data_IF_712325478599
#
_entry.id   IF_712325478599
#
_cell.length_a   1.000
_cell.length_b   1.000
_cell.length_c   1.000
_cell.angle_alpha   90.00
_cell.angle_beta   90.00
_cell.angle_gamma   90.00
#
_symmetry.space_group_name_H-M   'P 1'
#
loop_
_entity.id
_entity.type
_entity.pdbx_description
1 polymer ?
#
# COMPACT_ATOMS: atom_id res chain seq x y z
N UNK A 1 -1.10 9.05 -4.39
CA UNK A 1 -1.04 10.33 -3.30
C UNK A 1 0.41 10.69 -4.24
N UNK A 2 -0.19 11.99 -4.45
CA UNK A 2 0.68 12.96 -4.86
C UNK A 2 0.23 13.93 -3.65
N UNK A 3 0.88 14.23 -2.39
CA UNK A 3 0.65 15.25 -1.77
C UNK A 3 1.65 16.14 -1.81
N UNK A 4 0.52 17.32 -2.24
CA UNK A 4 0.91 18.61 -2.83
C UNK A 4 1.37 19.06 -0.95
N UNK A 5 2.50 19.24 0.12
CA UNK A 5 2.44 19.74 1.03
C UNK A 5 2.83 20.96 0.92
N UNK A 6 1.23 22.22 0.99
CA UNK A 6 1.56 23.44 1.18
C UNK A 6 2.28 24.19 2.63
N UNK A 7 3.67 24.00 2.59
CA UNK A 7 4.12 24.95 3.69
C UNK A 7 3.91 25.61 4.35
N UNK A 8 3.07 25.38 5.58
CA UNK A 8 2.67 26.78 6.41
C UNK A 8 1.37 26.31 7.10
N UNK A 9 0.76 25.49 7.41
CA UNK A 9 -0.34 25.41 8.74
C UNK A 9 0.18 24.87 9.97
N UNK A 10 1.09 26.10 10.36
CA UNK A 10 0.71 26.14 12.42
C UNK A 10 -0.93 26.09 12.74
N UNK A 11 -0.93 24.77 13.58
CA UNK A 11 -2.09 24.67 14.20
C UNK A 11 -2.41 25.92 15.48
N UNK A 12 -2.78 26.92 14.97
CA UNK A 12 -3.45 27.81 16.24
C UNK A 12 -4.47 27.44 16.65
N UNK A 13 -4.69 27.02 17.63
CA UNK A 13 -6.08 27.07 18.36
C UNK A 13 -6.72 28.24 18.55
N UNK A 14 -8.38 27.93 18.76
CA UNK A 14 -9.33 29.24 18.65
C UNK A 14 -9.84 29.92 17.43
N UNK A 15 -11.15 29.75 17.15
CA UNK A 15 -12.64 30.63 17.09
C UNK A 15 -12.40 30.99 15.56
N UNK A 16 -13.41 31.01 14.56
CA UNK A 16 -13.61 31.71 14.15
C UNK A 16 -12.95 33.12 12.82
N UNK A 17 -12.83 32.42 11.73
CA UNK A 17 -12.94 33.59 10.97
C UNK A 17 -12.75 33.31 9.48
N UNK A 18 -14.03 34.34 8.89
CA UNK A 18 -14.00 34.01 7.24
C UNK A 18 -13.58 35.36 6.66
N UNK A 19 -12.38 34.77 5.57
CA UNK A 19 -11.54 35.33 4.78
C UNK A 19 -12.26 34.50 3.31
N UNK A 20 -12.52 35.40 2.70
CA UNK A 20 -12.53 35.05 0.72
C UNK A 20 -11.40 35.02 -0.18
N UNK A 21 -11.03 33.67 -0.68
CA UNK A 21 -10.51 33.59 -1.80
C UNK A 21 -10.93 34.30 -3.09
N UNK A 22 -9.58 35.40 -3.30
CA UNK A 22 -9.98 36.35 -4.76
C UNK A 22 -9.39 35.26 -5.72
N UNK A 23 -9.59 34.48 -6.77
CA UNK A 23 -8.93 34.38 -7.61
C UNK A 23 -8.94 35.42 -8.83
N UNK A 24 -7.91 35.87 -9.67
CA UNK A 24 -7.80 36.93 -10.95
C UNK A 24 -7.09 35.99 -12.12
N UNK A 25 -7.78 35.82 -13.12
CA UNK A 25 -7.21 35.54 -13.87
C UNK A 25 -6.87 36.75 -14.83
N UNK A 26 -5.78 36.74 -14.97
CA UNK A 26 -5.16 37.81 -16.54
C UNK A 26 -4.57 36.91 -17.38
N UNK A 27 -5.61 36.64 -18.41
CA UNK A 27 -4.86 35.92 -19.80
C UNK A 27 -4.91 37.30 -21.25
N UNK A 28 -3.60 37.81 -21.37
CA UNK A 28 -3.10 38.17 -22.81
C UNK A 28 -3.50 37.78 -23.57
N UNK A 29 -3.95 38.21 -24.73
CA UNK A 29 -4.86 38.06 -25.93
C UNK A 29 -3.25 38.40 -27.24
N UNK A 30 -3.67 37.54 -28.10
CA UNK A 30 -3.05 37.67 -29.14
C UNK A 30 -3.69 37.57 -30.54
N UNK A 31 -4.49 38.29 -31.09
CA UNK A 31 -5.75 38.49 -32.29
C UNK A 31 -5.20 37.98 -33.48
N UNK A 32 -6.11 37.14 -33.80
CA UNK A 32 -6.13 37.33 -35.48
C UNK A 32 -7.39 36.39 -36.13
N UNK A 33 -8.06 36.59 -37.17
CA UNK A 33 -9.13 36.42 -37.72
C UNK A 33 -10.34 35.46 -37.44
N UNK A 34 -11.49 36.21 -36.86
CA UNK A 34 -12.84 35.71 -37.00
C UNK A 34 -13.81 35.08 -37.43
N UNK A 35 -13.97 33.83 -36.88
CA UNK A 35 -15.18 33.02 -37.61
C UNK A 35 -15.98 32.86 -36.29
N UNK A 36 -17.42 33.31 -36.56
CA UNK A 36 -18.02 33.59 -34.83
C UNK A 36 -19.00 32.40 -34.18
N UNK A 37 -18.66 32.17 -33.32
CA UNK A 37 -19.29 31.09 -32.48
C UNK A 37 -20.49 31.04 -32.21
N UNK A 38 -21.49 29.56 -32.74
CA UNK A 38 -23.14 29.35 -32.10
C UNK A 38 -22.83 29.38 -30.71
N UNK A 39 -24.31 30.40 -30.13
CA UNK A 39 -24.19 29.82 -29.04
C UNK A 39 -25.68 29.45 -28.63
N UNK A 40 -25.04 28.31 -28.00
CA UNK A 40 -26.08 27.69 -26.87
C UNK A 40 -25.57 27.43 -25.37
N UNK A 41 -26.60 28.19 -25.10
CA UNK A 41 -26.76 28.66 -23.56
C UNK A 41 -26.91 27.27 -23.08
N UNK A 42 -26.54 26.69 -22.00
CA UNK A 42 -27.19 26.00 -20.56
C UNK A 42 -26.50 26.04 -19.71
N UNK A 43 -27.95 26.87 -18.99
CA UNK A 43 -27.92 27.48 -17.40
C UNK A 43 -27.27 26.38 -16.60
N UNK A 44 -26.48 27.01 -15.66
CA UNK A 44 -25.72 26.26 -14.73
C UNK A 44 -26.82 25.92 -13.51
N UNK A 45 -26.59 24.41 -13.30
CA UNK A 45 -27.42 24.26 -11.87
C UNK A 45 -26.71 24.25 -10.58
N UNK A 46 -27.55 24.59 -9.87
CA UNK A 46 -26.57 25.57 -8.23
C UNK A 46 -27.03 24.53 -7.28
N UNK A 47 -25.78 23.69 -7.04
CA UNK A 47 -26.25 22.68 -6.05
C UNK A 47 -26.58 23.41 -4.72
N UNK A 48 -27.65 22.88 -4.21
CA UNK A 48 -27.69 23.40 -2.77
C UNK A 48 -27.47 23.01 -1.27
N UNK A 49 -26.57 22.62 -0.37
CA UNK A 49 -26.42 21.70 0.24
C UNK A 49 -26.92 22.76 1.76
N UNK A 50 -27.55 22.28 2.11
CA UNK A 50 -28.14 22.26 3.66
C UNK A 50 -27.92 21.70 4.71
N UNK A 51 -27.08 21.84 5.44
CA UNK A 51 -27.45 20.92 6.90
C UNK A 51 -28.36 21.57 8.13
N UNK A 52 -29.02 20.53 8.83
CA UNK A 52 -29.63 21.35 9.67
C UNK A 52 -29.02 19.66 10.75
N UNK A 53 -28.52 20.56 12.03
CA UNK A 53 -28.30 19.63 12.91
C UNK A 53 -29.76 19.10 13.93
N UNK A 54 -30.09 17.91 14.33
CA UNK A 54 -30.72 17.32 15.48
C UNK A 54 -30.52 16.14 15.69
N UNK A 55 -29.89 16.19 16.70
CA UNK A 55 -29.24 15.11 17.43
C UNK A 55 -28.10 14.33 17.13
N UNK A 56 -27.32 13.16 16.91
CA UNK A 56 -26.30 12.26 16.99
C UNK A 56 -26.34 11.89 16.08
N UNK A 57 -26.69 12.26 14.58
CA UNK A 57 -27.05 11.35 13.04
C UNK A 57 -27.06 12.82 12.34
N UNK A 58 -25.78 12.80 11.16
CA UNK A 58 -26.13 13.52 9.81
C UNK A 58 -26.92 13.10 9.29
N UNK A 59 -27.95 13.63 8.41
CA UNK A 59 -28.90 13.46 7.25
C UNK A 59 -28.05 14.36 5.93
N UNK A 60 -27.89 13.80 4.76
CA UNK A 60 -27.23 14.61 4.17
C UNK A 60 -28.46 14.24 2.92
N UNK A 61 -29.67 15.21 2.60
CA UNK A 61 -31.13 14.97 1.50
C UNK A 61 -30.22 15.14 0.33
N UNK A 62 -30.46 14.43 -0.52
CA UNK A 62 -29.56 14.78 -2.32
C UNK A 62 -31.11 15.16 -2.96
N UNK A 63 -32.02 16.08 -3.12
CA UNK A 63 -33.45 15.62 -3.93
C UNK A 63 -33.32 15.41 -5.39
N UNK A 64 -33.23 14.15 -5.67
CA UNK A 64 -33.01 13.56 -7.25
C UNK A 64 -34.97 13.38 -7.82
N UNK A 65 -35.47 14.17 -8.43
CA UNK A 65 -36.41 14.28 -9.47
C UNK A 65 -36.14 12.41 -10.53
N UNK A 66 -36.99 11.83 -10.07
CA UNK A 66 -37.22 10.31 -10.55
C UNK A 66 -37.29 9.92 -11.43
N UNK A 67 -36.66 8.83 -12.50
CA UNK A 67 -37.48 8.08 -13.98
C UNK A 67 -37.39 6.08 -12.89
N UNK A 68 -38.34 5.82 -13.21
CA UNK A 68 -39.16 4.90 -12.72
C UNK A 68 -38.33 3.63 -13.97
N UNK A 69 -37.85 3.08 -13.89
CA UNK A 69 -37.68 1.25 -14.96
C UNK A 69 -37.75 0.20 -14.03
N UNK A 70 -38.70 -0.09 -14.05
CA UNK A 70 -39.23 -1.71 -13.57
C UNK A 70 -38.39 -3.14 -14.30
N UNK A 71 -37.79 -3.66 -13.00
CA UNK A 71 -36.90 -4.75 -13.62
C UNK A 71 -37.34 -5.94 -12.49
N UNK A 72 -37.72 -7.14 -13.03
CA UNK A 72 -38.64 -8.17 -13.15
C UNK A 72 -37.87 -8.99 -12.00
N UNK A 73 -39.06 -9.60 -10.98
CA UNK A 73 -38.45 -10.19 -9.86
C UNK A 73 -38.14 -11.94 -10.13
N UNK A 74 -36.59 -11.99 -9.96
CA UNK A 74 -36.64 -13.60 -9.37
C UNK A 74 -35.69 -13.70 -8.46
N UNK A 75 -36.39 -14.64 -7.47
CA UNK A 75 -35.61 -16.15 -6.67
C UNK A 75 -34.97 -15.61 -5.06
N UNK A 76 -35.68 -15.78 -3.80
CA UNK A 76 -34.89 -15.49 -2.95
C UNK A 76 -33.72 -16.62 -2.61
N UNK A 77 -32.51 -15.92 -2.66
CA UNK A 77 -31.19 -16.88 -2.17
C UNK A 77 -31.14 -16.16 -0.95
N UNK A 78 -31.22 -16.77 0.21
CA UNK A 78 -31.31 -16.98 1.80
C UNK A 78 -29.32 -16.50 1.81
N UNK A 79 -29.41 -15.35 1.75
CA UNK A 79 -27.64 -14.54 2.54
C UNK A 79 -27.68 -15.11 3.93
N UNK A 80 -26.96 -15.90 4.08
CA UNK A 80 -26.44 -16.24 4.96
C UNK A 80 -25.55 -15.22 5.55
N UNK A 81 -26.05 -14.30 6.48
CA UNK A 81 -24.71 -12.99 7.06
C UNK A 81 -24.32 -13.61 7.47
N UNK A 82 -22.63 -13.42 7.45
CA UNK A 82 -21.77 -13.64 8.23
C UNK A 82 -21.52 -12.75 9.76
N UNK A 83 -22.26 -13.44 11.04
CA UNK A 83 -22.21 -12.50 11.71
C UNK A 83 -21.02 -12.10 12.58
N UNK A 84 -20.70 -11.12 12.12
CA UNK A 84 -19.79 -9.90 12.36
C UNK A 84 -19.83 -9.92 14.04
N UNK A 85 -19.40 -10.32 15.17
CA UNK A 85 -19.23 -9.91 16.18
C UNK A 85 -18.50 -8.54 16.58
N UNK A 86 -19.57 -8.03 16.91
CA UNK A 86 -18.57 -6.39 17.91
C UNK A 86 -17.56 -6.77 18.88
N UNK A 87 -16.34 -6.45 18.18
CA UNK A 87 -15.41 -6.92 18.61
C UNK A 87 -14.73 -4.97 18.57
N UNK A 88 -14.14 -4.55 19.66
CA UNK A 88 -13.42 -3.29 19.44
C UNK A 88 -12.82 -3.05 18.66
N UNK A 89 -12.62 -2.00 17.70
CA UNK A 89 -11.47 -1.76 16.76
C UNK A 89 -9.95 -2.52 17.42
N UNK A 90 -9.30 -3.29 17.00
CA UNK A 90 -7.88 -3.98 17.07
C UNK A 90 -7.25 -2.28 16.95
N UNK A 91 -6.01 -2.12 18.09
CA UNK A 91 -5.32 -0.94 17.67
C UNK A 91 -4.47 -1.84 17.04
N UNK A 92 -3.93 -0.77 15.60
CA UNK A 92 -2.57 -1.19 15.50
C UNK A 92 -1.63 -1.13 16.08
N UNK A 93 -1.04 -0.64 17.44
CA UNK A 93 -0.33 -0.90 18.44
C UNK A 93 -0.20 -2.33 18.61
N UNK A 94 -1.11 -3.23 19.36
CA UNK A 94 -1.40 -4.03 20.03
C UNK A 94 -1.08 -5.02 18.65
N UNK A 95 -1.67 -4.88 17.47
CA UNK A 95 -1.04 -5.90 16.15
C UNK A 95 0.55 -5.94 15.50
N UNK A 96 0.97 -4.91 16.05
CA UNK A 96 2.58 -4.66 15.95
C UNK A 96 3.30 -5.13 17.01
N UNK A 97 3.05 -5.31 18.17
CA UNK A 97 3.78 -5.64 19.16
C UNK A 97 3.81 -7.34 19.45
N UNK A 98 2.74 -7.74 18.76
CA UNK A 98 2.94 -9.02 18.06
C UNK A 98 4.52 -10.08 17.39
N UNK A 99 4.46 -9.10 16.62
CA UNK A 99 5.51 -9.07 15.56
C UNK A 99 7.00 -8.26 15.90
N UNK A 100 6.80 -7.42 17.29
CA UNK A 100 7.80 -6.50 17.45
C UNK A 100 9.37 -7.45 17.47
N UNK A 101 9.75 -8.54 17.70
CA UNK A 101 10.85 -8.89 17.95
C UNK A 101 11.74 -9.23 16.42
N UNK A 102 10.13 -9.44 15.77
CA UNK A 102 10.87 -10.15 14.64
C UNK A 102 11.28 -8.98 13.69
N UNK A 103 10.37 -7.26 13.77
CA UNK A 103 10.91 -6.16 13.19
C UNK A 103 12.47 -5.38 13.70
N UNK A 104 12.52 -5.77 15.14
CA UNK A 104 14.08 -5.51 15.27
C UNK A 104 15.45 -6.64 14.68
N UNK A 105 15.10 -7.65 14.94
CA UNK A 105 15.84 -8.39 13.84
C UNK A 105 15.54 -8.38 12.32
N UNK A 106 14.66 -7.76 11.39
CA UNK A 106 14.70 -7.59 10.15
C UNK A 106 15.69 -6.37 10.45
N UNK A 107 15.22 -5.31 10.92
CA UNK A 107 15.92 -3.87 11.18
C UNK A 107 17.09 -4.01 11.27
N UNK A 108 18.38 -5.04 12.08
CA UNK A 108 19.32 -5.13 12.35
C UNK A 108 19.96 -5.52 11.15
N UNK A 109 19.11 -6.96 10.49
CA UNK A 109 19.73 -7.50 9.23
C UNK A 109 19.27 -6.50 8.06
N UNK A 110 18.64 -5.75 7.48
CA UNK A 110 18.97 -4.99 6.68
C UNK A 110 19.62 -3.64 6.88
N UNK A 111 20.30 -3.63 8.12
CA UNK A 111 21.24 -2.43 7.96
C UNK A 111 22.58 -3.16 7.94
N UNK A 112 22.32 -4.32 8.27
CA UNK A 112 23.79 -5.34 7.87
C UNK A 112 23.82 -5.54 6.44
N UNK A 113 22.75 -5.63 5.67
CA UNK A 113 23.19 -6.03 4.13
C UNK A 113 23.21 -5.02 3.77
N UNK A 114 22.87 -3.82 3.67
CA UNK A 114 23.24 -2.20 2.83
C UNK A 114 24.53 -1.79 3.53
N UNK A 115 24.86 -1.84 4.95
CA UNK A 115 26.16 -0.96 5.83
C UNK A 115 27.29 -1.58 5.48
N UNK A 116 27.36 -2.48 4.37
CA UNK A 116 28.45 -2.98 4.38
C UNK A 116 29.89 -2.40 4.02
N UNK A 117 29.70 -1.80 2.68
CA UNK A 117 31.04 -0.98 2.27
C UNK A 117 30.98 0.44 1.57
N UNK A 118 29.80 1.11 1.49
CA UNK A 118 29.61 1.98 0.95
C UNK A 118 29.16 3.42 1.75
N UNK A 119 29.52 4.25 2.10
CA UNK A 119 29.24 5.43 2.57
C UNK A 119 27.41 5.87 1.99
N UNK A 120 27.50 6.32 0.75
CA UNK A 120 26.30 6.27 -0.03
C UNK A 120 25.26 5.41 0.03
N UNK A 121 24.84 3.94 0.83
CA UNK A 121 24.20 3.28 0.94
C UNK A 121 23.85 3.37 2.36
N UNK A 122 24.92 3.22 3.07
CA UNK A 122 25.38 3.58 4.43
C UNK A 122 23.74 5.07 5.01
N UNK A 123 24.12 6.07 4.01
CA UNK A 123 23.06 7.14 4.42
C UNK A 123 22.02 6.89 3.67
N UNK A 124 21.63 6.28 2.99
CA UNK A 124 20.16 5.74 2.50
C UNK A 124 19.73 4.76 3.64
N UNK A 125 20.74 3.75 4.02
CA UNK A 125 19.92 2.89 4.99
C UNK A 125 19.73 3.83 6.51
N UNK A 126 19.84 4.75 6.70
CA UNK A 126 20.07 6.04 7.52
C UNK A 126 18.77 6.54 7.68
N UNK A 127 18.83 7.14 6.65
CA UNK A 127 17.34 7.77 5.83
C UNK A 127 15.86 7.14 5.99
N UNK A 128 16.59 5.93 5.64
CA UNK A 128 15.41 4.63 5.47
C UNK A 128 14.92 4.09 6.48
N UNK A 129 16.35 3.52 7.32
CA UNK A 129 15.78 2.67 8.37
C UNK A 129 16.28 3.29 10.02
N UNK A 130 17.08 4.86 9.78
CA UNK A 130 16.96 5.75 11.35
C UNK A 130 15.72 6.42 10.97
N UNK A 131 15.52 7.06 9.92
CA UNK A 131 14.06 7.62 10.45
C UNK A 131 12.79 7.13 10.67
N UNK A 132 12.37 6.57 11.50
CA UNK A 132 11.00 5.62 12.03
C UNK A 132 10.11 5.79 10.89
N UNK A 133 10.02 3.99 10.12
CA UNK A 133 8.89 4.08 9.31
C UNK A 133 8.05 3.31 10.09
N UNK A 134 6.40 3.40 9.84
CA UNK A 134 5.54 2.26 10.94
C UNK A 134 5.81 0.82 10.23
N UNK A 135 6.80 0.50 9.53
CA UNK A 135 7.13 -0.58 8.87
C UNK A 135 5.78 -1.74 9.11
N UNK A 136 4.97 -1.49 8.20
CA UNK A 136 3.43 -2.11 7.81
C UNK A 136 3.71 -2.86 7.04
N UNK A 137 4.43 -3.36 6.58
CA UNK A 137 4.65 -4.03 5.08
C UNK A 137 5.61 -5.42 5.85
N UNK A 138 6.56 -5.40 6.03
CA UNK A 138 7.41 -6.43 7.38
C UNK A 138 6.60 -6.68 8.15
N UNK A 139 5.71 -5.86 8.66
CA UNK A 139 4.71 -6.41 9.66
C UNK A 139 3.50 -7.42 9.37
N UNK A 140 2.94 -6.87 8.22
CA UNK A 140 2.00 -7.82 7.56
C UNK A 140 2.60 -8.97 7.00
N UNK A 141 3.73 -9.04 6.36
CA UNK A 141 4.12 -10.71 6.12
C UNK A 141 4.34 -11.27 7.39
N UNK A 142 5.25 -10.84 8.62
CA UNK A 142 5.45 -11.76 9.44
C UNK A 142 4.03 -11.78 10.25
N UNK A 143 2.94 -10.98 10.39
CA UNK A 143 1.44 -11.57 10.67
C UNK A 143 0.83 -12.71 10.02
N UNK A 144 0.89 -12.57 8.34
CA UNK A 144 0.49 -13.47 7.41
C UNK A 144 1.02 -14.51 7.70
N UNK A 145 2.29 -14.49 7.71
CA UNK A 145 3.10 -16.00 7.66
C UNK A 145 2.64 -16.70 9.41
N UNK A 146 2.57 -16.04 10.28
CA UNK A 146 2.21 -17.02 11.96
C UNK A 146 0.58 -17.20 11.41
N UNK A 147 -0.32 -16.20 10.93
CA UNK A 147 -1.88 -16.92 10.94
C UNK A 147 -1.76 -18.08 9.95
N UNK A 148 -0.60 -17.87 8.50
CA UNK A 148 -1.33 -18.99 7.63
C UNK A 148 -0.46 -20.37 7.79
N UNK A 149 0.94 -20.14 8.76
CA UNK A 149 1.39 -21.66 9.69
C UNK A 149 0.56 -21.96 10.56
N UNK A 150 -0.01 -21.55 11.39
CA UNK A 150 -1.01 -21.67 12.37
C UNK A 150 -2.51 -22.53 10.94
N UNK A 151 -3.09 -21.54 10.48
CA UNK A 151 -4.25 -22.72 9.69
C UNK A 151 -3.63 -23.62 8.74
N UNK A 152 -2.14 -23.96 8.31
CA UNK A 152 -1.56 -25.24 8.02
C UNK A 152 -1.34 -26.13 9.25
N UNK A 153 -0.98 -25.98 9.93
CA UNK A 153 -0.21 -26.94 11.27
C UNK A 153 -1.59 -27.14 11.37
N UNK A 154 -2.78 -26.56 11.79
CA UNK A 154 -4.14 -27.44 11.98
C UNK A 154 -4.73 -28.28 11.21
N UNK A 155 -4.48 -28.14 9.85
CA UNK A 155 -5.10 -29.10 8.98
C UNK A 155 -4.26 -30.50 8.76
N UNK A 156 -3.21 -30.16 9.36
CA UNK A 156 -2.53 -31.69 9.08
C UNK A 156 -2.78 -32.40 10.84
N UNK A 157 -2.78 -31.71 11.70
CA UNK A 157 -3.79 -31.81 13.16
C UNK A 157 -4.64 -32.80 12.59
N UNK A 158 -5.69 -32.37 11.84
CA UNK A 158 -7.13 -32.60 11.90
C UNK A 158 -6.83 -33.78 10.96
N UNK A 159 -5.71 -33.95 9.55
CA UNK A 159 -5.20 -34.98 9.06
C UNK A 159 -4.82 -36.53 9.42
N UNK A 160 -4.15 -36.32 10.81
CA UNK A 160 -3.17 -37.36 11.27
C UNK A 160 -3.29 -37.74 12.70
N UNK A 161 -4.88 -37.35 12.69
CA UNK A 161 -5.54 -38.17 14.17
C UNK A 161 -5.08 -39.52 14.08
N UNK A 162 -4.55 -39.78 13.66
CA UNK A 162 -3.58 -41.42 13.63
C UNK A 162 -2.27 -41.73 14.26
N UNK A 163 -1.54 -40.64 14.88
CA UNK A 163 0.04 -41.18 15.70
C UNK A 163 -0.48 -41.21 16.77
N UNK A 164 0.72 -42.14 17.44
CA UNK A 164 0.76 -42.28 18.76
C UNK A 164 1.04 -42.23 19.98
N UNK A 165 1.61 -40.74 19.56
CA UNK A 165 2.23 -40.06 20.42
C UNK A 165 1.40 -38.39 20.34
N UNK A 166 0.95 -38.04 21.41
CA UNK A 166 0.60 -36.46 21.13
C UNK A 166 1.73 -35.82 21.68
N UNK A 167 2.53 -36.17 22.67
CA UNK A 167 3.94 -35.02 22.60
C UNK A 167 4.33 -34.28 21.41
N UNK A 168 4.53 -35.62 20.12
CA UNK A 168 5.39 -35.06 19.04
C UNK A 168 4.36 -34.12 18.37
N UNK A 169 3.15 -34.61 18.37
CA UNK A 169 2.30 -33.68 17.61
C UNK A 169 2.39 -32.32 18.20
N UNK A 170 2.36 -32.21 19.30
CA UNK A 170 2.32 -30.94 19.99
C UNK A 170 3.45 -30.33 19.84
N UNK A 171 4.46 -30.98 19.97
CA UNK A 171 5.68 -30.24 19.27
C UNK A 171 5.66 -29.64 17.96
N UNK A 172 5.54 -30.58 16.97
CA UNK A 172 4.93 -29.95 15.39
C UNK A 172 4.67 -29.41 15.57
N UNK A 173 3.23 -28.79 16.38
CA UNK A 173 2.35 -28.02 16.25
C UNK A 173 3.02 -26.31 16.76
N UNK A 174 3.74 -26.63 18.22
CA UNK A 174 4.47 -25.69 18.44
C UNK A 174 5.26 -24.89 17.17
N UNK A 175 6.15 -25.64 16.74
CA UNK A 175 7.15 -25.08 15.66
C UNK A 175 6.66 -24.88 14.74
N UNK A 176 5.35 -25.10 14.31
CA UNK A 176 4.56 -24.17 13.13
C UNK A 176 4.33 -23.07 13.24
N UNK A 177 4.67 -22.80 14.62
CA UNK A 177 4.11 -20.92 14.61
C UNK A 177 5.26 -20.29 14.59
N UNK A 178 6.81 -20.90 14.09
CA UNK A 178 7.60 -20.32 14.85
C UNK A 178 7.77 -19.66 13.31
N UNK A 179 8.09 -18.57 12.90
CA UNK A 179 9.07 -17.87 11.27
C UNK A 179 10.23 -19.04 11.17
N UNK A 180 9.75 -19.11 9.78
CA UNK A 180 11.51 -19.37 9.14
C UNK A 180 11.90 -18.44 8.86
N UNK A 181 13.03 -19.01 8.35
CA UNK A 181 14.30 -18.09 7.79
C UNK A 181 13.48 -17.33 6.60
N UNK A 182 12.57 -18.60 5.49
CA UNK A 182 12.49 -17.89 4.19
C UNK A 182 11.57 -16.57 4.58
N UNK A 183 10.67 -16.80 5.54
CA UNK A 183 9.67 -15.27 6.06
C UNK A 183 10.36 -14.01 6.36
N UNK A 184 11.24 -14.59 6.91
CA UNK A 184 12.36 -13.40 7.13
C UNK A 184 12.73 -12.71 6.22
N UNK A 185 13.21 -13.59 5.39
CA UNK A 185 14.36 -13.08 4.13
C UNK A 185 13.30 -12.19 2.88
N UNK A 186 12.13 -12.90 2.86
CA UNK A 186 10.54 -12.37 2.30
C UNK A 186 10.54 -10.87 2.82
N UNK A 187 10.56 -10.74 4.08
CA UNK A 187 10.36 -9.58 4.60
C UNK A 187 11.12 -8.56 4.29
N UNK A 188 12.78 -8.66 4.48
CA UNK A 188 13.59 -8.14 4.31
C UNK A 188 13.61 -7.67 2.88
N UNK A 189 13.20 -8.81 1.80
CA UNK A 189 13.43 -8.57 0.04
C UNK A 189 12.14 -7.27 -0.33
N UNK A 190 10.87 -7.32 0.41
CA UNK A 190 9.73 -6.56 0.82
C UNK A 190 9.99 -5.33 0.83
N UNK A 191 10.77 -4.85 1.90
CA UNK A 191 11.25 -3.37 2.52
C UNK A 191 12.03 -2.58 1.47
N UNK A 192 13.50 -3.97 0.78
CA UNK A 192 14.71 -3.27 -0.04
C UNK A 192 13.39 -2.83 -1.06
N UNK A 193 12.82 -3.69 -1.85
CA UNK A 193 12.44 -3.27 -3.23
C UNK A 193 11.26 -1.98 -3.37
N UNK A 194 10.27 -2.12 -2.20
CA UNK A 194 9.72 -0.48 -1.67
C UNK A 194 10.43 0.52 -1.75
N UNK A 195 12.06 0.25 -0.39
CA UNK A 195 12.73 1.41 -0.37
C UNK A 195 13.58 1.79 -1.97
N UNK A 196 13.78 0.83 -2.64
CA UNK A 196 14.30 0.98 -3.79
C UNK A 196 13.41 2.21 -4.82
N UNK A 197 11.70 1.86 -4.76
CA UNK A 197 10.93 2.61 -5.27
C UNK A 197 11.00 4.04 -4.71
N UNK A 198 11.08 4.44 -3.68
CA UNK A 198 10.82 5.59 -3.11
C UNK A 198 12.18 6.26 -3.33
N UNK A 199 13.22 6.10 -3.32
CA UNK A 199 14.64 6.72 -3.93
C UNK A 199 14.27 7.26 -5.32
N UNK A 200 13.70 6.35 -5.93
CA UNK A 200 13.65 6.99 -7.29
C UNK A 200 12.10 7.59 -8.03
N UNK A 201 11.44 7.32 -6.56
CA UNK A 201 10.30 8.36 -6.85
C UNK A 201 10.73 9.69 -6.36
N UNK A 202 11.50 9.90 -5.47
CA UNK A 202 12.24 11.34 -4.98
C UNK A 202 13.09 12.10 -5.66
N UNK A 203 13.52 11.57 -6.68
CA UNK A 203 14.37 11.32 -8.42
C UNK A 203 13.02 12.57 -8.57
N UNK A 204 12.43 11.41 -9.54
CA UNK A 204 11.34 12.03 -10.35
C UNK A 204 10.22 12.90 -9.92
N UNK A 205 9.95 13.32 -8.98
CA UNK A 205 8.85 14.42 -8.16
C UNK A 205 9.99 15.31 -7.73
N UNK A 206 11.55 15.45 -7.93
CA UNK A 206 12.31 16.34 -7.22
C UNK A 206 12.02 16.73 -5.81
N UNK A 207 11.82 15.53 -4.83
CA UNK A 207 11.33 15.63 -3.58
C UNK A 207 12.34 16.23 -2.92
N UNK A 208 12.50 17.44 -1.84
CA UNK A 208 13.73 18.19 -1.18
C UNK A 208 13.70 17.33 -0.03
N UNK A 209 12.71 16.74 1.13
CA UNK A 209 12.36 16.59 1.98
C UNK A 209 11.52 14.76 2.19
N UNK A 210 12.31 13.70 2.54
CA UNK A 210 11.69 12.75 3.60
C UNK A 210 11.45 11.98 4.63
N UNK A 211 10.45 12.52 5.79
CA UNK A 211 9.89 12.49 7.13
C UNK A 211 11.07 13.30 7.66
N UNK A 212 11.27 14.26 7.37
CA UNK A 212 12.07 15.55 8.01
C UNK A 212 13.25 15.78 7.53
N UNK A 213 14.16 14.73 7.03
CA UNK A 213 14.98 14.79 6.52
C UNK A 213 15.05 14.86 5.27
N UNK A 214 16.20 15.45 4.15
CA UNK A 214 16.94 15.82 3.24
C UNK A 214 16.82 14.52 2.64
N UNK A 215 16.31 14.61 1.01
CA UNK A 215 16.38 12.95 -0.08
C UNK A 215 17.87 12.62 -0.27
N UNK A 216 17.97 11.73 -0.48
CA UNK A 216 19.31 11.00 -1.23
C UNK A 216 19.89 11.98 -2.02
N UNK A 217 19.15 12.73 -3.23
CA UNK A 217 19.59 13.32 -4.97
C UNK A 217 19.57 14.49 -4.27
N UNK A 218 19.19 15.28 -2.92
CA UNK A 218 19.43 16.37 -2.18
C UNK A 218 20.62 16.44 -1.81
N UNK A 219 21.23 15.38 -1.39
CA UNK A 219 22.46 15.18 -0.44
C UNK A 219 23.67 14.95 -1.09
N UNK A 220 22.87 14.04 -2.28
CA UNK A 220 24.06 13.38 -3.21
C UNK A 220 23.83 13.62 -4.09
N UNK A 221 23.07 14.49 -5.31
CA UNK A 221 22.52 14.14 -6.50
C UNK A 221 22.04 13.49 -6.63
N UNK A 222 21.54 13.50 -7.88
CA UNK A 222 20.71 12.37 -9.28
C UNK A 222 21.03 11.73 -9.50
N UNK A 223 21.82 11.14 -9.80
CA UNK A 223 22.95 10.11 -10.58
C UNK A 223 23.12 9.00 -9.37
N UNK A 224 23.00 9.49 -8.42
CA UNK A 224 24.13 8.59 -7.31
C UNK A 224 22.71 8.15 -6.45
N UNK A 225 21.57 9.09 -6.42
CA UNK A 225 20.36 8.51 -5.78
C UNK A 225 20.03 7.27 -7.08
N UNK A 226 19.83 7.70 -8.09
CA UNK A 226 19.44 6.36 -8.97
C UNK A 226 20.04 5.20 -8.78
N UNK A 227 21.50 4.93 -9.07
CA UNK A 227 22.18 4.00 -8.64
C UNK A 227 22.27 3.48 -7.75
N UNK A 228 21.71 4.04 -6.29
CA UNK A 228 21.44 3.55 -4.85
C UNK A 228 20.19 2.84 -4.86
N UNK A 229 19.24 3.23 -5.50
CA UNK A 229 17.85 2.23 -5.87
C UNK A 229 18.25 1.30 -7.02
N UNK A 230 19.40 1.34 -7.69
CA UNK A 230 19.32 0.23 -8.99
C UNK A 230 20.16 -0.53 -7.90
N UNK A 231 21.29 0.01 -6.88
CA UNK A 231 21.78 -1.32 -5.92
C UNK A 231 20.71 -2.28 -5.46
N UNK A 232 19.73 -1.63 -4.83
CA UNK A 232 18.78 -2.00 -3.84
C UNK A 232 18.00 -2.87 -4.63
N UNK A 233 17.59 -2.69 -5.88
CA UNK A 233 16.53 -3.61 -6.61
C UNK A 233 17.44 -4.76 -7.05
N UNK A 234 18.99 -4.63 -7.22
CA UNK A 234 19.69 -5.67 -7.48
C UNK A 234 19.76 -6.36 -6.88
N UNK A 235 20.07 -6.21 -5.34
CA UNK A 235 20.26 -6.71 -3.68
C UNK A 235 19.50 -7.66 -3.60
N UNK A 236 18.34 -6.93 -3.99
CA UNK A 236 16.89 -7.23 -3.49
C UNK A 236 16.62 -8.70 -4.49
N UNK A 237 16.77 -8.40 -5.79
CA UNK A 237 17.03 -9.29 -7.03
C UNK A 237 17.74 -11.13 -6.60
N UNK A 238 19.10 -10.36 -5.94
CA UNK A 238 20.22 -11.33 -5.63
C UNK A 238 19.51 -12.19 -4.42
N UNK A 239 18.45 -11.82 -3.47
CA UNK A 239 18.07 -12.46 -2.49
C UNK A 239 16.82 -12.94 -2.57
N UNK A 240 16.03 -12.71 -3.55
CA UNK A 240 15.39 -13.15 -4.16
C UNK A 240 15.18 -14.41 -4.83
N UNK A 241 16.26 -14.77 -5.56
CA UNK A 241 17.04 -15.60 -6.11
C UNK A 241 17.04 -17.10 -5.38
N UNK A 242 18.14 -16.59 -4.49
CA UNK A 242 18.43 -17.70 -2.91
C UNK A 242 17.38 -17.64 -2.09
N UNK A 243 15.88 -17.20 -2.32
CA UNK A 243 14.59 -18.31 -1.89
C UNK A 243 14.23 -19.26 -2.36
N UNK A 244 15.00 -19.57 -3.57
CA UNK A 244 14.90 -21.33 -3.82
C UNK A 244 13.18 -21.84 -4.66
N UNK A 245 12.34 -20.68 -4.56
CA UNK A 245 11.01 -20.92 -4.75
C UNK A 245 10.71 -19.86 -6.16
N UNK A 246 10.47 -20.67 -6.92
CA UNK A 246 10.20 -20.18 -8.32
C UNK A 246 8.83 -19.50 -8.94
N UNK A 247 7.66 -20.15 -7.66
CA UNK A 247 6.26 -19.12 -7.94
C UNK A 247 6.49 -17.74 -7.10
N UNK A 248 7.26 -17.90 -5.93
CA UNK A 248 8.00 -16.56 -5.44
C UNK A 248 8.32 -15.29 -6.09
N UNK A 249 9.58 -16.25 -6.79
CA UNK A 249 10.28 -15.09 -7.71
C UNK A 249 9.18 -14.69 -8.85
N UNK A 250 8.78 -15.61 -9.24
CA UNK A 250 7.87 -15.29 -10.27
C UNK A 250 6.88 -13.68 -9.92
N UNK A 251 6.11 -14.37 -8.41
CA UNK A 251 5.31 -13.72 -7.87
C UNK A 251 6.19 -12.09 -7.88
N UNK A 252 7.20 -12.01 -7.17
CA UNK A 252 7.93 -10.48 -6.44
C UNK A 252 8.29 -9.89 -7.84
N UNK A 253 9.18 -10.32 -8.90
CA UNK A 253 9.38 -10.34 -10.29
C UNK A 253 8.71 -9.37 -10.73
N UNK A 254 7.33 -9.51 -10.68
CA UNK A 254 5.98 -8.74 -11.35
C UNK A 254 5.53 -7.87 -10.86
N UNK A 255 5.76 -7.61 -9.09
CA UNK A 255 5.83 -6.58 -8.32
C UNK A 255 6.81 -5.27 -9.17
N UNK A 256 7.95 -5.59 -9.39
CA UNK A 256 9.38 -4.85 -10.00
C UNK A 256 8.31 -4.43 -11.27
N UNK A 257 7.66 -5.20 -12.04
CA UNK A 257 7.32 -4.46 -13.26
C UNK A 257 6.16 -3.93 -12.89
N UNK A 258 5.68 -4.01 -12.13
CA UNK A 258 4.05 -3.37 -11.92
C UNK A 258 4.49 -1.68 -11.34
N UNK A 259 5.31 -1.88 -10.45
CA UNK A 259 6.00 -0.79 -10.07
C UNK A 259 6.57 0.60 -11.09
N UNK A 260 7.26 0.10 -11.85
CA UNK A 260 8.28 0.93 -13.46
C UNK A 260 6.55 0.67 -14.33
N UNK A 261 5.60 0.22 -14.14
CA UNK A 261 4.27 0.35 -15.27
C UNK A 261 3.79 1.42 -14.44
N UNK A 262 3.10 1.16 -13.25
CA UNK A 262 2.87 2.74 -11.60
C UNK A 262 3.04 3.99 -12.74
N UNK A 263 4.46 4.02 -12.53
CA UNK A 263 5.19 5.07 -13.15
C UNK A 263 4.92 5.50 -14.14
N UNK A 264 5.09 4.95 -15.01
CA UNK A 264 4.89 5.49 -16.57
C UNK A 264 3.48 5.57 -16.62
N UNK A 265 2.69 4.84 -16.27
CA UNK A 265 1.27 5.01 -16.23
C UNK A 265 0.83 6.76 -15.64
N UNK A 266 1.44 6.99 -14.76
CA UNK A 266 1.34 8.04 -13.44
C UNK A 266 1.84 9.14 -14.50
N UNK A 267 3.01 9.30 -15.19
CA UNK A 267 3.87 10.20 -15.60
C UNK A 267 2.77 10.36 -17.03
N UNK A 268 1.84 9.29 -17.82
CA UNK A 268 1.20 9.73 -19.21
C UNK A 268 -0.07 10.28 -18.73
N UNK A 269 -0.60 9.80 -17.45
CA UNK A 269 -2.05 11.04 -17.19
C UNK A 269 -1.82 12.14 -16.16
N UNK A 270 -0.28 12.79 -16.13
CA UNK A 270 -0.40 13.92 -15.65
C UNK A 270 -0.80 15.63 -16.04
N UNK A 271 -2.32 15.60 -15.22
CA UNK A 271 -2.95 16.93 -15.37
C UNK A 271 -4.06 16.35 -16.65
N UNK A 272 -3.91 15.25 -16.93
CA UNK A 272 -5.46 14.80 -16.88
C UNK A 272 -6.57 14.48 -16.32
N UNK A 273 -7.87 16.05 -16.69
CA UNK A 273 -8.80 15.48 -15.87
C UNK A 273 -10.02 14.69 -16.51
N UNK A 274 -9.55 14.33 -17.04
CA UNK A 274 -10.78 12.96 -17.93
C UNK A 274 -10.54 11.40 -16.94
N UNK A 275 -9.15 11.57 -16.37
CA UNK A 275 -8.73 10.55 -15.55
C UNK A 275 -10.24 9.43 -14.59
N UNK A 276 -10.27 8.22 -15.76
CA UNK A 276 -11.36 7.55 -14.78
C UNK A 276 -11.00 6.83 -13.57
N UNK A 277 -11.76 6.70 -12.59
CA UNK A 277 -11.66 5.80 -11.34
C UNK A 277 -11.27 4.49 -11.57
N UNK A 278 -11.23 3.70 -12.64
CA UNK A 278 -10.76 2.41 -13.22
C UNK A 278 -9.20 3.05 -13.25
N UNK A 279 -8.31 3.65 -13.86
CA UNK A 279 -7.28 3.87 -14.24
C UNK A 279 -6.98 4.75 -13.02
N UNK A 280 -7.66 4.81 -12.01
CA UNK A 280 -6.65 5.49 -10.84
C UNK A 280 -6.80 4.10 -10.03
N UNK A 281 -7.84 3.52 -9.77
CA UNK A 281 -7.32 1.84 -9.12
C UNK A 281 -6.55 1.11 -9.58
N UNK A 282 -6.06 1.20 -10.79
CA UNK A 282 -5.32 0.28 -11.75
C UNK A 282 -3.85 0.89 -11.40
N UNK A 283 -3.59 2.77 -11.46
CA UNK A 283 -2.61 2.81 -11.05
C UNK A 283 -1.92 2.56 -9.48
N UNK A 284 -3.42 3.12 -8.79
CA UNK A 284 -2.84 2.87 -7.01
C UNK A 284 -2.35 1.66 -6.71
N UNK A 285 -3.06 0.26 -7.87
CA UNK A 285 -2.49 -0.94 -7.74
C UNK A 285 -1.47 -1.39 -7.96
N UNK A 286 -0.90 -0.93 -9.45
CA UNK A 286 0.43 -0.93 -9.58
C UNK A 286 1.86 -0.53 -8.60
N UNK A 287 1.45 1.01 -8.14
CA UNK A 287 2.15 1.92 -7.37
C UNK A 287 2.13 1.23 -5.76
N UNK A 288 0.95 0.68 -5.32
CA UNK A 288 1.53 -0.04 -3.99
C UNK A 288 0.58 -0.84 -3.59
N UNK A 289 -0.56 -1.16 -3.92
CA UNK A 289 -1.62 -2.77 -3.70
C UNK A 289 -0.84 -3.78 -4.39
N UNK A 290 -0.03 -3.93 -5.33
CA UNK A 290 0.67 -5.24 -5.92
C UNK A 290 1.90 -5.72 -5.22
N UNK A 291 2.66 -4.68 -4.58
CA UNK A 291 3.76 -5.32 -3.06
C UNK A 291 3.16 -6.10 -2.42
N UNK A 292 1.95 -5.07 -1.77
CA UNK A 292 1.20 -5.57 -1.11
C UNK A 292 0.50 -7.45 -0.61
N UNK A 293 -0.50 -7.16 -1.85
CA UNK A 293 -0.90 -8.49 -2.58
C UNK A 293 0.00 -9.50 -2.66
N UNK A 294 1.33 -9.60 -3.54
CA UNK A 294 2.31 -10.41 -3.51
C UNK A 294 2.81 -10.85 -2.61
N UNK A 295 3.06 -9.84 -1.39
CA UNK A 295 4.10 -10.24 -0.36
C UNK A 295 3.10 -11.37 0.34
N UNK A 296 1.89 -10.84 0.90
CA UNK A 296 1.34 -11.57 1.68
C UNK A 296 0.83 -13.26 0.90
N UNK A 297 0.39 -13.57 -0.37
CA UNK A 297 0.99 -14.76 -0.87
C UNK A 297 1.85 -15.55 -0.72
N UNK A 298 3.25 -14.51 -1.16
CA UNK A 298 4.29 -15.15 -0.61
C UNK A 298 4.77 -15.87 0.81
N UNK A 299 4.18 -14.88 1.59
CA UNK A 299 4.27 -15.18 3.14
C UNK A 299 3.14 -16.67 3.47
N UNK A 300 1.74 -16.71 2.58
CA UNK A 300 1.15 -17.86 2.50
C UNK A 300 2.04 -19.15 2.09
N UNK A 301 2.74 -19.07 0.48
CA UNK A 301 3.27 -20.23 -0.05
C UNK A 301 4.58 -20.46 1.27
N UNK A 302 5.51 -19.95 1.47
CA UNK A 302 6.29 -20.42 2.81
C UNK A 302 5.65 -20.90 3.60
N UNK A 303 4.61 -20.99 4.23
CA UNK A 303 3.84 -21.53 5.44
C UNK A 303 3.26 -22.83 4.71
N UNK A 304 3.14 -23.09 3.77
CA UNK A 304 2.61 -24.49 3.38
C UNK A 304 1.44 -24.23 3.30
N UNK A 305 0.75 -23.21 2.59
CA UNK A 305 -0.79 -22.95 2.66
C UNK A 305 -1.02 -23.88 1.44
N UNK A 306 -2.89 -24.03 1.45
CA UNK A 306 -3.06 -24.70 0.30
C UNK A 306 -3.02 -23.60 -1.03
N UNK A 307 -3.27 -23.99 -2.02
CA UNK A 307 -3.00 -22.88 -3.39
C UNK A 307 -4.48 -21.86 -2.95
N UNK A 308 -5.36 -22.29 -2.29
CA UNK A 308 -7.26 -21.49 -2.23
C UNK A 308 -6.74 -20.23 -1.39
N UNK A 309 -6.13 -20.86 -0.25
CA UNK A 309 -5.58 -19.72 0.90
C UNK A 309 -4.69 -18.17 0.43
N UNK A 310 -3.57 -19.37 -0.38
CA UNK A 310 -2.37 -18.60 -0.88
C UNK A 310 -2.87 -16.98 -2.03
N UNK A 311 -4.57 -17.44 -2.92
CA UNK A 311 -5.10 -16.48 -3.41
C UNK A 311 -5.95 -16.33 -2.35
N UNK A 312 -6.40 -16.17 -1.39
CA UNK A 312 -7.49 -15.49 -0.68
C UNK A 312 -6.33 -14.52 0.36
N UNK A 313 -5.28 -14.75 0.57
CA UNK A 313 -4.02 -14.11 0.56
C UNK A 313 -3.47 -12.96 -0.15
N UNK A 314 -3.63 -12.90 -1.31
CA UNK A 314 -3.33 -12.33 -2.19
C UNK A 314 -4.93 -11.09 -2.46
N UNK A 315 -5.86 -11.89 -2.65
CA UNK A 315 -6.85 -10.48 -2.31
C UNK A 315 -6.77 -9.65 -1.33
N UNK A 316 -7.12 -10.32 -0.60
CA UNK A 316 -6.63 -10.04 1.26
C UNK A 316 -5.85 -8.45 1.35
N UNK A 317 -4.37 -8.90 0.71
CA UNK A 317 -3.14 -7.92 0.40
C UNK A 317 -3.74 -6.74 -0.80
N UNK A 318 -4.12 -6.94 -1.77
CA UNK A 318 -4.57 -6.41 -2.57
C UNK A 318 -5.94 -5.34 -2.22
N UNK A 319 -6.76 -5.61 -1.65
CA UNK A 319 -8.14 -4.97 -1.37
C UNK A 319 -7.29 -4.10 0.08
N UNK A 320 -6.59 -4.51 1.19
CA UNK A 320 -5.50 -3.79 2.60
C UNK A 320 -4.78 -2.69 1.55
N UNK A 321 -4.13 -2.85 0.46
CA UNK A 321 -3.05 -2.03 -0.14
C UNK A 321 -3.96 -0.91 -1.13
N UNK A 322 -4.86 -1.16 -1.70
CA UNK A 322 -6.19 -0.44 -2.23
C UNK A 322 -6.93 0.70 -1.32
#
# INVERSE_FOLDING_TARGET
MLALTCPSVELCQRGLDLVHCKCSFSRSYVAGSRWKPLRRRREGVRCRVSSTQNGSHWNVVVDDLGFAVDAPVMGSASAVEPAVSDSAPISVASLLEVVSEDLLKLNNNLKSIIGAENPLLVSAAEQIFGAGGKRLRPALVFLVSRATAQIAGLKIFSSELNVSNMEDLYQQYMNSRELTTQHQRLAEIIEMIHTASLIHDDVIDDSGLRRGKETIHQCYGTRVAVLAGDFMFAQSSWYLANLENLEVIKLISQVIKDFASGEIKQASSLFDCDLTLDDYLLKSYYKTASLIAASTKAAAIFSGAGSSLCEQMYEYGKNLGL
#
